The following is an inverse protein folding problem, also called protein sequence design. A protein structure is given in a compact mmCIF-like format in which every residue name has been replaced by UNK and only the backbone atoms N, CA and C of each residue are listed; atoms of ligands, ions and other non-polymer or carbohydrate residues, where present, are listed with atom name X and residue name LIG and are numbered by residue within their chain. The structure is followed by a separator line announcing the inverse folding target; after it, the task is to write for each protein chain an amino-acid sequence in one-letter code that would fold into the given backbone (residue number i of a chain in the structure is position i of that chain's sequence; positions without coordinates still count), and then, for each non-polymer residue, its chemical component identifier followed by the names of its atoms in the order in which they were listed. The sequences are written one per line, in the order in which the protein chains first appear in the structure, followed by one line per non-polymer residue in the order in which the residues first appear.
data_IF_336822240318
#
_entry.id   IF_336822240318
#
_cell.length_a   1.000
_cell.length_b   1.000
_cell.length_c   1.000
_cell.angle_alpha   90.00
_cell.angle_beta   90.00
_cell.angle_gamma   90.00
#
_symmetry.space_group_name_H-M   'P 1'
#
loop_
_entity.id
_entity.type
_entity.pdbx_description
1 polymer ?
#
# COMPACT_ATOMS: atom_id res chain seq x y z
N UNK A 1 4.24 20.52 -2.75
CA UNK A 1 3.90 21.75 -3.63
C UNK A 1 5.03 21.71 -4.57
N UNK A 2 5.25 22.16 -6.17
CA UNK A 2 6.62 22.52 -6.62
C UNK A 2 6.42 24.12 -6.97
N UNK A 3 7.22 24.31 -6.32
CA UNK A 3 7.27 26.13 -5.72
C UNK A 3 7.66 26.32 -7.63
N UNK A 4 8.21 26.27 -8.33
CA UNK A 4 8.27 26.53 -9.65
C UNK A 4 6.56 27.11 -10.76
N UNK A 5 6.14 25.21 -10.17
CA UNK A 5 4.81 25.38 -11.50
C UNK A 5 3.51 25.45 -10.93
N UNK A 6 3.69 25.35 -9.11
CA UNK A 6 1.89 25.81 -8.75
C UNK A 6 1.13 24.36 -8.37
N UNK A 7 1.98 22.93 -9.53
CA UNK A 7 1.13 21.98 -9.44
C UNK A 7 1.50 21.05 -7.89
N UNK A 8 0.46 20.66 -7.82
CA UNK A 8 -0.27 19.79 -6.72
C UNK A 8 0.53 18.18 -7.41
N UNK A 9 1.39 17.17 -6.58
CA UNK A 9 0.81 15.75 -6.90
C UNK A 9 0.80 14.90 -5.78
N UNK A 10 0.06 13.41 -5.96
CA UNK A 10 0.05 12.40 -4.46
C UNK A 10 1.18 11.97 -4.74
N UNK A 11 1.56 11.18 -3.79
CA UNK A 11 2.55 10.78 -3.38
C UNK A 11 1.96 9.29 -1.89
N UNK A 12 2.95 8.28 -1.60
CA UNK A 12 2.48 7.99 -0.60
C UNK A 12 3.54 7.22 0.14
N UNK A 13 3.38 7.14 1.25
CA UNK A 13 4.64 6.55 2.37
C UNK A 13 4.43 5.19 2.39
N UNK A 14 5.53 4.14 2.20
CA UNK A 14 5.12 3.31 2.78
C UNK A 14 5.14 2.79 4.61
N UNK A 15 4.48 1.78 4.77
CA UNK A 15 4.57 1.57 6.25
C UNK A 15 5.40 1.53 6.95
N UNK A 16 6.36 0.96 6.30
CA UNK A 16 8.18 1.22 7.08
C UNK A 16 8.42 2.74 6.81
N UNK A 17 8.30 3.32 5.89
CA UNK A 17 8.53 4.89 5.84
C UNK A 17 7.49 5.82 7.08
N UNK A 18 7.16 5.39 7.00
CA UNK A 18 5.56 5.96 8.22
C UNK A 18 6.15 5.54 9.89
N UNK A 19 6.61 4.22 9.71
CA UNK A 19 7.30 4.07 11.40
C UNK A 19 8.43 4.93 11.38
N UNK A 20 9.34 4.88 10.48
CA UNK A 20 10.56 5.98 10.36
C UNK A 20 10.35 7.49 10.63
N UNK A 21 9.20 7.93 9.96
CA UNK A 21 8.66 9.27 10.30
C UNK A 21 8.47 9.11 11.91
N UNK A 22 7.56 8.42 12.46
CA UNK A 22 6.63 8.37 13.81
C UNK A 22 8.16 8.68 14.67
N UNK A 23 9.33 7.74 14.54
CA UNK A 23 10.39 7.42 15.48
C UNK A 23 10.61 9.03 15.10
N UNK A 24 10.80 9.35 14.24
CA UNK A 24 11.79 11.09 14.01
C UNK A 24 11.22 12.47 15.13
N UNK A 25 9.30 11.88 14.44
CA UNK A 25 8.75 13.17 14.89
C UNK A 25 9.12 12.73 16.89
N UNK A 26 9.09 11.67 17.34
CA UNK A 26 9.40 11.78 18.85
C UNK A 26 10.48 12.03 19.45
N UNK A 27 11.79 12.28 18.91
CA UNK A 27 12.90 12.85 19.08
C UNK A 27 13.44 14.39 18.35
N UNK A 28 11.79 14.54 17.51
CA UNK A 28 12.24 16.16 17.11
C UNK A 28 12.09 17.45 18.62
N UNK A 29 12.72 17.85 18.56
CA UNK A 29 12.37 18.70 19.50
C UNK A 29 11.61 20.44 19.69
N UNK A 30 11.22 20.64 18.03
CA UNK A 30 10.24 21.29 17.97
C UNK A 30 8.93 20.82 17.61
N UNK A 31 8.21 21.21 18.02
CA UNK A 31 6.27 20.46 17.70
C UNK A 31 6.19 21.05 16.34
N UNK A 32 5.48 19.94 15.49
CA UNK A 32 5.21 19.70 14.48
C UNK A 32 4.05 20.73 13.78
N UNK A 33 4.05 22.03 12.97
CA UNK A 33 3.14 23.06 12.79
C UNK A 33 2.37 22.79 11.16
N UNK A 34 1.40 22.65 10.79
CA UNK A 34 1.09 22.92 9.38
C UNK A 34 2.36 23.59 8.50
N UNK A 35 3.07 24.45 8.83
CA UNK A 35 3.11 25.71 8.49
C UNK A 35 5.06 25.36 8.26
N UNK A 36 5.56 23.92 9.45
CA UNK A 36 6.60 23.26 9.45
C UNK A 36 7.10 22.28 8.68
N UNK A 37 8.64 22.77 7.91
CA UNK A 37 8.96 21.32 7.18
C UNK A 37 9.05 20.12 8.04
N UNK A 38 8.62 18.67 7.44
CA UNK A 38 8.74 17.86 8.37
C UNK A 38 10.04 16.87 8.62
N UNK A 39 10.83 17.46 8.24
CA UNK A 39 12.19 17.11 8.74
C UNK A 39 12.89 18.71 9.06
N UNK A 40 13.52 19.06 10.30
CA UNK A 40 14.03 20.47 10.58
C UNK A 40 15.69 20.10 9.91
N UNK A 41 16.17 19.80 8.64
CA UNK A 41 17.65 19.50 8.23
C UNK A 41 17.81 20.77 7.03
N UNK A 42 18.37 20.72 6.91
CA UNK A 42 18.90 21.94 6.39
C UNK A 42 19.67 20.93 4.33
N UNK A 43 19.44 21.76 3.45
CA UNK A 43 19.95 20.86 2.40
C UNK A 43 21.07 20.46 2.46
N UNK A 44 22.06 21.58 2.92
CA UNK A 44 23.12 21.22 2.63
C UNK A 44 24.04 20.47 3.90
N UNK A 45 23.41 20.19 5.00
CA UNK A 45 23.73 19.34 5.72
C UNK A 45 23.13 17.60 5.26
N UNK A 46 21.79 17.80 4.79
CA UNK A 46 21.23 16.17 4.15
C UNK A 46 22.10 15.98 2.85
N UNK A 47 23.51 17.12 2.12
CA UNK A 47 23.91 16.29 0.95
C UNK A 47 25.55 15.69 1.61
N UNK A 48 25.81 16.99 2.82
CA UNK A 48 26.50 16.50 3.62
C UNK A 48 26.58 15.05 4.30
N UNK A 49 25.35 14.42 4.75
CA UNK A 49 25.43 13.21 5.23
C UNK A 49 25.38 11.56 4.36
N UNK A 50 24.79 12.68 3.05
CA UNK A 50 25.11 11.39 1.94
C UNK A 50 26.52 11.08 1.32
N UNK A 51 27.35 12.68 1.81
CA UNK A 51 28.63 12.26 1.26
C UNK A 51 29.40 11.57 1.86
N UNK A 52 29.37 12.17 3.41
CA UNK A 52 29.89 10.76 4.33
C UNK A 52 29.13 9.15 4.43
N UNK A 53 28.39 9.24 4.49
CA UNK A 53 27.96 7.75 4.20
C UNK A 53 28.30 7.07 2.44
N UNK A 54 28.86 7.44 1.78
CA UNK A 54 29.36 7.55 0.43
C UNK A 54 30.78 7.30 0.92
N UNK A 55 31.30 8.25 1.36
CA UNK A 55 33.25 7.92 1.66
C UNK A 55 33.11 6.77 2.96
N UNK A 56 32.19 6.99 3.95
CA UNK A 56 32.40 6.01 4.70
C UNK A 56 32.37 3.95 4.01
N UNK A 57 31.66 4.11 3.24
CA UNK A 57 31.51 2.94 2.50
C UNK A 57 32.09 2.12 1.55
N UNK A 58 33.12 3.17 1.11
CA UNK A 58 33.59 3.02 -0.37
C UNK A 58 33.85 3.24 -1.50
N UNK A 59 31.92 3.97 -1.61
CA UNK A 59 31.25 3.50 -3.16
C UNK A 59 31.49 3.89 -4.04
N UNK A 60 32.47 5.68 -4.08
CA UNK A 60 33.37 6.19 -4.82
C UNK A 60 32.73 7.16 -5.97
N UNK A 61 33.10 7.10 -7.07
CA UNK A 61 32.52 8.44 -7.92
C UNK A 61 31.99 7.75 -9.18
N UNK A 62 30.99 8.22 -9.81
CA UNK A 62 31.08 8.21 -11.78
C UNK A 62 30.77 10.14 -12.13
N UNK A 63 31.88 10.35 -12.57
CA UNK A 63 32.22 11.50 -13.27
C UNK A 63 32.41 12.29 -11.99
N UNK A 64 31.79 13.62 -12.21
CA UNK A 64 32.15 14.23 -10.86
C UNK A 64 31.10 14.28 -9.51
N UNK A 65 30.51 12.94 -9.57
CA UNK A 65 29.56 12.84 -9.02
C UNK A 65 29.54 11.57 -7.55
N UNK A 66 29.70 12.07 -6.08
CA UNK A 66 29.92 10.72 -5.38
C UNK A 66 29.00 9.92 -5.90
N UNK A 67 29.15 8.29 -5.78
CA UNK A 67 27.71 7.47 -6.22
C UNK A 67 26.44 7.35 -5.53
N UNK A 68 26.68 6.84 -4.11
CA UNK A 68 25.15 7.20 -3.60
C UNK A 68 25.03 9.23 -3.31
N UNK A 69 23.80 9.06 -3.40
CA UNK A 69 23.45 10.56 -3.20
C UNK A 69 21.78 10.88 -3.15
N UNK A 70 21.40 11.52 -2.70
CA UNK A 70 19.86 11.72 -2.38
C UNK A 70 19.27 11.75 -3.45
N UNK A 71 19.45 11.83 -5.11
CA UNK A 71 18.75 11.54 -6.27
C UNK A 71 19.07 10.16 -6.70
N UNK A 72 19.50 9.42 -5.96
CA UNK A 72 19.67 7.92 -6.15
C UNK A 72 18.63 7.25 -5.65
N UNK A 73 18.06 7.74 -4.53
CA UNK A 73 16.99 7.14 -3.47
C UNK A 73 15.62 7.52 -4.55
N UNK A 74 15.53 8.27 -5.37
CA UNK A 74 14.96 8.98 -6.02
C UNK A 74 14.68 8.14 -7.55
N UNK A 75 16.32 7.59 -8.40
CA UNK A 75 16.47 6.66 -9.26
C UNK A 75 16.10 4.81 -8.59
N UNK A 76 16.01 4.71 -7.61
CA UNK A 76 15.78 3.19 -7.09
C UNK A 76 14.43 3.31 -7.05
N UNK A 77 13.45 4.47 -6.08
CA UNK A 77 11.95 3.99 -6.30
C UNK A 77 11.58 3.76 -7.44
N UNK A 78 12.21 4.79 -8.57
CA UNK A 78 11.53 4.72 -9.57
C UNK A 78 11.47 3.60 -10.54
N UNK A 79 12.99 2.79 -10.42
CA UNK A 79 13.34 1.74 -11.22
C UNK A 79 12.76 0.23 -10.51
N UNK A 80 12.86 0.30 -9.39
CA UNK A 80 12.30 -0.52 -8.28
C UNK A 80 10.99 -1.01 -8.90
N UNK A 81 10.12 0.12 -8.74
CA UNK A 81 8.59 -0.01 -9.23
C UNK A 81 8.22 -0.37 -10.43
N UNK A 82 9.35 0.55 -11.32
CA UNK A 82 9.31 0.29 -12.69
C UNK A 82 9.12 -1.85 -13.23
N UNK A 83 10.71 -1.58 -13.07
CA UNK A 83 11.15 -3.12 -13.26
C UNK A 83 10.12 -4.33 -12.27
N UNK A 84 9.39 -4.19 -11.37
CA UNK A 84 8.28 -4.35 -10.33
C UNK A 84 6.76 -5.01 -11.29
N UNK A 85 6.90 -4.19 -12.39
CA UNK A 85 5.95 -4.27 -13.70
C UNK A 85 4.79 -2.87 -13.51
N UNK A 86 5.12 -1.77 -12.55
CA UNK A 86 4.20 -0.94 -12.53
C UNK A 86 4.22 0.19 -13.47
N UNK A 87 3.30 0.94 -14.23
CA UNK A 87 3.56 1.87 -15.50
C UNK A 87 4.16 2.90 -15.44
N UNK A 88 5.49 2.95 -16.59
CA UNK A 88 5.81 4.44 -16.29
C UNK A 88 5.03 5.34 -16.30
N UNK A 89 4.22 5.46 -16.16
CA UNK A 89 3.02 6.97 -16.25
C UNK A 89 2.63 7.02 -14.91
N UNK A 90 2.21 5.73 -14.32
CA UNK A 90 1.69 6.10 -12.67
C UNK A 90 3.58 6.46 -11.91
N UNK A 91 4.47 5.48 -12.37
CA UNK A 91 5.42 5.88 -11.70
C UNK A 91 6.35 7.41 -11.90
N UNK A 92 5.67 8.12 -12.82
CA UNK A 92 5.98 9.30 -12.94
C UNK A 92 4.87 10.74 -12.07
N UNK A 93 3.85 9.55 -11.94
CA UNK A 93 2.63 10.46 -11.41
C UNK A 93 3.18 10.66 -9.81
N UNK A 94 3.69 9.47 -9.38
CA UNK A 94 3.90 9.32 -7.51
C UNK A 94 5.50 10.39 -7.70
N UNK A 95 6.44 10.44 -8.58
CA UNK A 95 7.46 11.56 -8.54
C UNK A 95 7.11 13.04 -8.80
N UNK A 96 5.65 12.99 -9.23
CA UNK A 96 4.94 14.39 -9.44
C UNK A 96 6.12 14.77 -10.88
N UNK A 97 6.47 13.98 -11.76
CA UNK A 97 7.17 14.48 -13.00
C UNK A 97 6.12 15.37 -13.88
N UNK A 98 6.84 16.80 -14.21
CA UNK A 98 5.38 16.88 -15.40
C UNK A 98 4.75 16.20 -16.46
N UNK A 99 3.26 15.92 -16.62
CA UNK A 99 2.87 15.65 -18.00
C UNK A 99 2.82 16.18 -18.77
N UNK A 100 2.76 16.02 -20.26
CA UNK A 100 3.31 17.22 -21.47
C UNK A 100 1.46 17.85 -21.48
N UNK A 101 1.07 19.11 -21.81
CA UNK A 101 -0.02 19.92 -21.69
C UNK A 101 -1.08 18.55 -22.35
N UNK A 102 -1.11 18.45 -23.41
CA UNK A 102 -1.88 17.15 -23.85
C UNK A 102 -2.57 16.09 -22.76
N UNK A 103 -1.42 15.66 -22.54
CA UNK A 103 -1.65 14.34 -21.14
C UNK A 103 -2.61 14.71 -20.15
N UNK A 104 -2.18 16.10 -20.25
CA UNK A 104 -2.49 16.43 -18.45
C UNK A 104 -3.92 17.41 -18.46
N UNK A 105 -4.60 17.34 -20.03
CA UNK A 105 -6.01 17.26 -20.31
C UNK A 105 -6.44 16.46 -20.10
N UNK A 106 -6.61 15.29 -20.92
CA UNK A 106 -6.82 14.03 -21.02
C UNK A 106 -6.68 13.03 -19.88
N UNK A 107 -5.97 13.05 -18.97
CA UNK A 107 -5.37 11.93 -17.94
C UNK A 107 -5.35 12.65 -16.73
N UNK A 108 -6.13 12.51 -15.99
CA UNK A 108 -6.64 13.06 -14.83
C UNK A 108 -6.19 11.53 -13.86
N UNK A 109 -5.42 11.61 -12.92
CA UNK A 109 -4.55 10.70 -12.20
C UNK A 109 -5.78 10.32 -11.20
N UNK A 110 -6.52 9.36 -10.87
CA UNK A 110 -7.23 9.25 -10.21
C UNK A 110 -6.42 8.45 -8.75
N UNK A 111 -6.68 8.94 -7.39
CA UNK A 111 -5.82 9.28 -6.30
C UNK A 111 -5.79 7.60 -6.06
N UNK A 112 -6.82 6.90 -5.83
CA UNK A 112 -7.33 5.65 -5.29
C UNK A 112 -6.34 4.61 -5.76
N UNK A 113 -6.98 4.62 -7.50
CA UNK A 113 -6.29 3.67 -8.31
C UNK A 113 -4.52 4.20 -8.63
N UNK A 114 -4.03 5.17 -8.56
CA UNK A 114 -2.69 5.45 -7.87
C UNK A 114 -1.92 4.72 -6.77
N UNK A 115 -3.04 4.64 -5.65
CA UNK A 115 -2.95 3.98 -4.73
C UNK A 115 -2.59 2.67 -4.57
N UNK A 116 -3.81 1.66 -5.02
CA UNK A 116 -3.81 0.45 -5.13
C UNK A 116 -3.02 -0.08 -6.16
N UNK A 117 -2.60 0.84 -7.09
CA UNK A 117 -1.36 0.49 -8.05
C UNK A 117 0.32 0.33 -6.93
N UNK A 118 0.18 1.78 -5.84
CA UNK A 118 1.23 1.70 -5.16
C UNK A 118 1.51 0.20 -4.33
N UNK A 119 0.52 0.33 -4.01
CA UNK A 119 0.55 -0.99 -2.58
C UNK A 119 0.44 -2.33 -3.34
N UNK A 120 0.70 -2.95 -4.74
CA UNK A 120 0.76 -3.96 -5.33
C UNK A 120 2.28 -4.11 -5.36
N UNK A 121 2.97 -2.97 -5.63
CA UNK A 121 4.42 -2.81 -6.00
C UNK A 121 5.22 -2.76 -4.66
N UNK A 122 4.60 -2.50 -3.69
CA UNK A 122 5.23 -1.97 -1.96
C UNK A 122 6.52 -3.21 -1.40
N UNK A 123 6.49 -3.94 -2.04
CA UNK A 123 7.51 -4.82 -1.83
C UNK A 123 8.76 -4.38 -2.62
N UNK A 124 8.59 -4.04 -3.99
CA UNK A 124 10.03 -3.53 -4.73
C UNK A 124 10.81 -2.29 -3.70
N UNK A 125 9.67 -1.29 -3.12
CA UNK A 125 10.85 -0.15 -2.37
C UNK A 125 11.09 -0.39 -0.90
N UNK A 126 10.62 -2.05 -0.06
CA UNK A 126 10.24 -2.05 1.11
C UNK A 126 11.76 -2.81 1.39
N UNK A 127 12.91 -1.99 2.37
CA UNK A 127 14.08 -2.68 2.40
C UNK A 127 14.61 -3.77 3.78
N UNK A 128 13.14 -3.65 4.71
CA UNK A 128 13.19 -4.53 5.98
C UNK A 128 11.68 -5.45 5.09
N UNK A 129 12.36 -6.85 4.79
CA UNK A 129 11.93 -7.79 4.68
C UNK A 129 10.46 -8.13 5.93
N UNK A 130 11.30 -8.06 7.31
CA UNK A 130 10.67 -8.19 8.33
C UNK A 130 9.45 -7.53 8.74
N UNK A 131 9.29 -6.19 8.00
CA UNK A 131 7.94 -5.59 7.82
C UNK A 131 6.69 -6.23 7.93
N UNK A 132 6.06 -6.75 9.12
CA UNK A 132 4.69 -7.23 8.93
C UNK A 132 4.09 -7.12 7.57
N UNK A 133 3.64 -8.20 6.71
CA UNK A 133 2.68 -7.89 5.59
C UNK A 133 0.98 -7.06 6.43
N UNK A 134 1.72 -5.67 6.68
CA UNK A 134 0.40 -4.64 6.66
C UNK A 134 -0.12 -4.59 5.80
N UNK A 135 -1.56 -5.97 5.67
CA UNK A 135 -2.47 -6.33 4.58
C UNK A 135 -3.31 -4.70 4.40
N UNK A 136 -2.58 -4.01 4.11
CA UNK A 136 -3.44 -2.73 3.72
C UNK A 136 -4.55 -2.80 3.08
N UNK A 137 -5.72 -3.39 3.53
CA UNK A 137 -7.00 -3.78 3.56
C UNK A 137 -7.70 -2.50 3.07
N UNK A 138 -7.85 -2.22 0.94
CA UNK A 138 -8.82 -1.18 1.31
C UNK A 138 -10.33 -1.58 2.20
N UNK A 139 -10.71 -0.20 2.40
CA UNK A 139 -11.99 -0.31 2.93
C UNK A 139 -12.92 -0.98 1.92
N UNK A 140 -12.91 -1.03 0.58
CA UNK A 140 -13.86 -1.96 -0.20
C UNK A 140 -13.44 -3.71 0.22
N UNK A 141 -12.20 -3.99 0.55
CA UNK A 141 -11.69 -5.13 1.13
C UNK A 141 -12.23 -5.90 2.23
N UNK A 142 -11.96 -4.72 3.39
CA UNK A 142 -12.70 -4.92 4.77
C UNK A 142 -14.00 -5.13 4.50
N UNK A 143 -15.04 -4.37 3.45
CA UNK A 143 -16.25 -4.76 3.79
C UNK A 143 -16.57 -5.85 2.94
N UNK A 144 -15.79 -6.24 1.69
CA UNK A 144 -16.08 -7.65 0.75
C UNK A 144 -15.83 -8.70 2.15
N UNK A 145 -14.53 -8.46 2.68
CA UNK A 145 -14.28 -10.02 3.90
C UNK A 145 -15.34 -10.15 4.88
N UNK A 146 -15.94 -8.69 5.34
CA UNK A 146 -17.29 -9.02 6.40
C UNK A 146 -18.46 -9.18 5.82
N UNK A 147 -19.08 -9.06 4.25
CA UNK A 147 -19.54 -9.77 3.94
C UNK A 147 -19.47 -11.11 3.94
N UNK A 148 -18.53 -11.69 3.05
CA UNK A 148 -18.00 -12.59 2.97
C UNK A 148 -18.20 -13.74 4.27
N UNK A 149 -17.34 -13.20 5.62
CA UNK A 149 -17.88 -13.96 7.12
C UNK A 149 -19.30 -14.10 7.16
N UNK A 150 -20.02 -13.28 7.13
CA UNK A 150 -21.61 -13.03 7.18
C UNK A 150 -22.34 -13.92 6.60
N UNK A 151 -21.93 -14.23 5.03
CA UNK A 151 -22.26 -15.22 4.09
C UNK A 151 -21.76 -16.62 4.58
N UNK A 152 -20.57 -16.72 4.83
CA UNK A 152 -20.46 -18.21 5.67
C UNK A 152 -21.00 -18.55 6.68
N UNK A 153 -21.36 -17.45 7.69
CA UNK A 153 -22.05 -18.13 9.10
C UNK A 153 -23.36 -18.13 8.03
N UNK A 154 -23.93 -17.51 7.89
CA UNK A 154 -25.42 -18.00 6.92
C UNK A 154 -25.86 -19.63 6.17
N UNK A 155 -24.78 -19.33 5.34
CA UNK A 155 -24.71 -21.00 4.70
C UNK A 155 -24.36 -21.90 5.84
N UNK A 156 -23.61 -22.05 7.07
CA UNK A 156 -23.56 -22.94 7.77
C UNK A 156 -25.20 -22.92 8.32
N UNK A 157 -25.74 -21.84 9.19
CA UNK A 157 -27.16 -22.05 9.48
C UNK A 157 -28.25 -22.73 8.65
N UNK A 158 -28.32 -22.28 7.88
CA UNK A 158 -28.54 -23.01 6.09
C UNK A 158 -28.35 -24.53 6.14
N UNK A 159 -27.49 -25.12 6.25
CA UNK A 159 -26.70 -26.86 6.46
C UNK A 159 -27.04 -27.07 7.29
N UNK A 160 -27.78 -26.60 9.04
CA UNK A 160 -27.86 -26.74 9.85
C UNK A 160 -29.32 -27.16 9.50
N UNK A 161 -29.93 -26.26 9.33
CA UNK A 161 -31.43 -26.58 8.94
C UNK A 161 -31.77 -27.39 8.10
N UNK A 162 -31.03 -27.71 7.13
CA UNK A 162 -31.31 -28.65 5.99
C UNK A 162 -30.96 -30.15 6.52
N UNK A 163 -30.12 -30.22 7.05
CA UNK A 163 -29.81 -31.30 7.96
C UNK A 163 -31.11 -31.80 8.72
N UNK A 164 -31.57 -30.65 9.90
CA UNK A 164 -32.89 -31.27 10.45
C UNK A 164 -34.11 -31.23 9.80
N UNK A 165 -34.15 -30.96 8.87
CA UNK A 165 -35.70 -31.36 7.65
C UNK A 165 -34.97 -32.52 7.31
N UNK A 166 -34.14 -33.28 7.17
CA UNK A 166 -33.57 -34.22 6.59
C UNK A 166 -34.27 -35.11 7.57
N UNK A 167 -33.90 -34.87 8.58
CA UNK A 167 -33.99 -35.80 9.92
C UNK A 167 -35.78 -36.09 10.11
N UNK A 168 -36.13 -34.68 10.31
CA UNK A 168 -37.59 -34.93 10.05
C UNK A 168 -38.38 -35.37 9.14
N UNK A 169 -38.22 -35.57 7.81
CA UNK A 169 -38.39 -36.15 6.67
C UNK A 169 -38.08 -37.52 6.45
N UNK A 170 -36.95 -37.98 7.25
CA UNK A 170 -36.45 -39.46 7.92
C UNK A 170 -37.74 -39.85 8.41
N UNK A 171 -38.16 -39.47 9.93
CA UNK A 171 -38.61 -40.14 10.59
C UNK A 171 -40.13 -39.70 10.09
N UNK A 172 -40.91 -39.15 9.34
CA UNK A 172 -42.20 -38.89 8.70
C UNK A 172 -42.22 -40.26 7.74
N UNK A 173 -41.55 -40.64 7.45
CA UNK A 173 -41.30 -41.75 6.26
C UNK A 173 -41.21 -42.74 7.05
N UNK A 174 -40.58 -43.28 7.87
CA UNK A 174 -40.84 -44.01 9.13
C UNK A 174 -41.58 -44.29 9.68
N UNK A 175 -42.17 -43.52 10.01
CA UNK A 175 -43.62 -43.32 10.80
C UNK A 175 -45.01 -43.59 9.74
N UNK A 176 -45.24 -43.15 8.68
CA UNK A 176 -45.81 -43.60 7.15
C UNK A 176 -45.31 -45.04 7.19
N UNK A 177 -44.66 -45.70 6.49
CA UNK A 177 -44.36 -47.16 6.80
C UNK A 177 -44.98 -48.12 7.84
N UNK A 178 -44.52 -47.41 8.92
CA UNK A 178 -45.27 -48.37 10.40
C UNK A 178 -46.99 -48.37 10.28
N UNK A 179 -47.30 -47.06 9.85
CA UNK A 179 -48.93 -47.21 9.52
C UNK A 179 -49.36 -48.08 8.46
N UNK A 180 -48.62 -48.20 7.52
CA UNK A 180 -49.22 -48.41 5.94
C UNK A 180 -49.02 -50.25 6.18
N UNK A 181 -48.14 -50.60 7.11
CA UNK A 181 -47.93 -52.35 6.82
C UNK A 181 -49.18 -52.68 8.35
N UNK A 182 -50.00 -52.09 8.73
CA UNK A 182 -50.57 -52.97 9.52
C UNK A 182 -51.89 -52.97 8.67
N UNK A 183 -52.76 -52.91 7.58
CA UNK A 183 -53.53 -53.56 6.62
C UNK A 183 -53.55 -54.68 6.08
#
# INVERSE_FOLDING_TARGET
MRKKTNKYYLTYCSPEAVKAINAYLLIREKPLTNESPLFDISRTHLVRLFEDINDTLGLGRVGPYRRFRTHMLRKFHASALYNDGMSIDKVNDLQGKAKNKTDAAYFLTNPEDLKFEYIKHLAAVTINIDVEKLSIKSPQFIQIERENETLKSKVGDMRKELDEMKKLKKEFYDIIEKVGGQS
#
